data_IF_696552417515
#
_entry.id   IF_696552417515
#
_cell.length_a   1.000
_cell.length_b   1.000
_cell.length_c   1.000
_cell.angle_alpha   90.00
_cell.angle_beta   90.00
_cell.angle_gamma   90.00
#
_symmetry.space_group_name_H-M   'P 1'
#
loop_
_entity.id
_entity.type
_entity.pdbx_description
1 polymer ?
#
# COMPACT_ATOMS: atom_id res chain seq x y z
N UNK A 1 -28.42 -5.90 13.86
CA UNK A 1 -28.12 -4.40 13.50
C UNK A 1 -26.83 -3.67 14.09
N UNK A 2 -26.20 -4.04 15.45
CA UNK A 2 -25.03 -2.95 15.47
C UNK A 2 -23.55 -3.13 15.00
N UNK A 3 -23.40 -4.12 14.81
CA UNK A 3 -21.74 -4.77 13.52
C UNK A 3 -21.43 -3.91 12.89
N UNK A 4 -22.37 -3.78 11.68
CA UNK A 4 -21.59 -2.82 10.49
C UNK A 4 -21.31 -1.47 10.86
N UNK A 5 -22.16 -1.03 11.81
CA UNK A 5 -21.94 0.70 12.29
C UNK A 5 -20.74 0.64 13.33
N UNK A 6 -20.40 -0.07 14.04
CA UNK A 6 -19.85 -0.35 14.65
C UNK A 6 -18.15 -0.47 14.45
N UNK A 7 -18.30 -1.30 13.32
CA UNK A 7 -16.98 -1.78 12.39
C UNK A 7 -16.62 -0.13 11.52
N UNK A 8 -17.41 0.22 11.48
CA UNK A 8 -17.21 1.52 10.52
C UNK A 8 -16.57 2.67 11.19
N UNK A 9 -17.26 3.42 12.63
CA UNK A 9 -16.80 3.57 13.15
C UNK A 9 -15.60 3.71 13.96
N UNK A 10 -15.04 2.34 13.80
CA UNK A 10 -14.17 1.82 14.70
C UNK A 10 -13.03 2.19 13.55
N UNK A 11 -13.25 1.75 11.96
CA UNK A 11 -11.98 1.55 11.42
C UNK A 11 -12.20 3.06 10.84
N UNK A 12 -12.70 4.10 10.95
CA UNK A 12 -12.50 5.73 10.52
C UNK A 12 -12.25 6.16 11.50
N UNK A 13 -12.07 5.79 13.09
CA UNK A 13 -10.81 6.34 14.09
C UNK A 13 -9.78 5.42 13.77
N UNK A 14 -9.77 4.28 13.39
CA UNK A 14 -8.08 4.06 13.17
C UNK A 14 -7.38 4.78 11.90
N UNK A 15 -8.35 4.83 11.21
CA UNK A 15 -7.93 5.92 9.49
C UNK A 15 -7.44 7.11 10.18
N UNK A 16 -8.17 7.86 11.24
CA UNK A 16 -7.54 9.03 12.15
C UNK A 16 -6.32 8.78 12.62
N UNK A 17 -5.46 7.70 12.99
CA UNK A 17 -4.68 7.36 13.85
C UNK A 17 -3.62 7.58 12.71
N UNK A 18 -3.08 8.31 12.22
CA UNK A 18 -2.05 8.24 11.18
C UNK A 18 -0.75 8.78 11.37
N UNK A 19 0.61 8.51 11.00
CA UNK A 19 1.97 8.83 11.33
C UNK A 19 2.34 9.92 10.74
N UNK A 20 1.51 11.16 10.77
CA UNK A 20 2.07 12.40 10.21
C UNK A 20 0.92 13.24 11.24
N UNK A 21 1.42 14.60 10.57
CA UNK A 21 1.14 16.38 11.19
C UNK A 21 0.45 16.72 10.10
N UNK A 22 0.00 18.10 10.95
CA UNK A 22 -0.81 18.81 10.05
C UNK A 22 -1.37 18.91 8.83
N UNK A 23 -1.04 19.51 7.67
CA UNK A 23 -1.85 19.07 6.48
C UNK A 23 -1.93 17.59 5.81
N UNK A 24 -1.08 17.09 5.92
CA UNK A 24 -0.14 15.97 5.56
C UNK A 24 -1.39 14.51 6.17
N UNK A 25 -1.50 15.09 7.67
CA UNK A 25 -2.68 14.38 8.72
C UNK A 25 -3.64 14.39 8.37
N UNK A 26 -4.01 15.65 7.65
CA UNK A 26 -5.78 15.71 7.82
C UNK A 26 -6.10 14.81 6.38
N UNK A 27 -5.29 15.36 5.27
CA UNK A 27 -4.91 14.22 4.02
C UNK A 27 -5.14 12.46 4.22
N UNK A 28 -4.26 12.30 4.85
CA UNK A 28 -4.13 11.26 4.92
C UNK A 28 -5.84 10.16 5.80
N UNK A 29 -5.88 11.45 6.63
CA UNK A 29 -7.15 10.85 7.56
C UNK A 29 -8.22 10.81 6.53
N UNK A 30 -8.65 12.04 5.92
CA UNK A 30 -9.96 11.50 4.39
C UNK A 30 -9.15 10.68 3.56
N UNK A 31 -8.38 10.21 3.27
CA UNK A 31 -7.77 8.77 2.53
C UNK A 31 -8.26 7.94 3.01
N UNK A 32 -8.07 7.81 4.32
CA UNK A 32 -8.30 6.65 5.08
C UNK A 32 -9.83 6.45 4.82
N UNK A 33 -10.28 7.45 5.41
CA UNK A 33 -12.11 7.88 5.55
C UNK A 33 -12.42 7.06 3.98
N UNK A 34 -12.11 7.43 3.22
CA UNK A 34 -12.53 6.81 1.80
C UNK A 34 -12.60 5.21 1.23
N UNK A 35 -11.11 4.87 1.61
CA UNK A 35 -11.43 3.23 2.37
C UNK A 35 -12.44 3.08 2.93
N UNK A 36 -12.52 3.37 4.49
CA UNK A 36 -13.84 3.15 4.96
C UNK A 36 -15.40 3.06 4.66
N UNK A 37 -15.04 4.29 3.80
CA UNK A 37 -16.62 4.04 3.09
C UNK A 37 -16.52 3.62 1.71
N UNK A 38 -15.77 3.20 1.09
CA UNK A 38 -15.91 1.83 0.21
C UNK A 38 -15.57 0.76 0.80
N UNK A 39 -15.75 0.23 1.43
CA UNK A 39 -15.98 -0.81 2.80
C UNK A 39 -17.42 -0.38 3.40
N UNK A 40 -17.92 0.34 3.65
CA UNK A 40 -19.31 0.66 3.98
C UNK A 40 -20.38 0.40 2.76
N UNK A 41 -19.82 0.74 1.67
CA UNK A 41 -20.58 0.73 0.43
C UNK A 41 -21.06 -1.04 -0.32
N UNK A 42 -19.69 -1.63 -0.11
CA UNK A 42 -19.12 -3.10 -0.30
C UNK A 42 -19.95 -3.93 0.88
N UNK A 43 -20.45 -3.41 2.06
CA UNK A 43 -21.50 -3.74 2.82
C UNK A 43 -22.35 -3.98 2.36
N UNK A 44 -23.06 -2.84 1.59
CA UNK A 44 -24.45 -2.59 1.25
C UNK A 44 -25.49 -2.24 2.61
N UNK A 45 -24.79 -2.24 3.27
CA UNK A 45 -25.85 -2.26 4.35
C UNK A 45 -26.10 -0.65 4.99
N UNK A 46 -27.28 0.16 5.35
CA UNK A 46 -27.54 1.23 5.44
C UNK A 46 -26.78 1.44 7.26
N UNK A 47 -26.84 0.89 8.01
CA UNK A 47 -26.38 1.53 9.46
C UNK A 47 -24.38 1.67 9.32
N UNK A 48 -23.93 0.99 7.74
CA UNK A 48 -22.42 1.16 7.67
C UNK A 48 -22.02 2.68 7.71
N UNK A 49 -22.70 3.60 7.01
CA UNK A 49 -22.41 4.85 6.69
C UNK A 49 -22.83 5.40 7.93
N UNK A 50 -23.67 5.07 8.59
CA UNK A 50 -23.60 5.89 10.30
C UNK A 50 -22.82 6.08 11.07
N UNK A 51 -21.36 5.04 10.80
CA UNK A 51 -20.50 4.95 12.08
C UNK A 51 -19.29 6.15 11.92
N UNK A 52 -19.45 5.82 10.37
CA UNK A 52 -18.49 7.01 9.59
C UNK A 52 -19.06 8.22 9.64
N UNK A 53 -20.21 8.69 9.56
CA UNK A 53 -20.71 9.58 9.56
C UNK A 53 -20.73 10.12 11.03
N UNK A 54 -20.74 9.54 11.83
CA UNK A 54 -20.73 10.14 13.47
C UNK A 54 -19.15 10.36 13.68
N UNK A 55 -18.25 9.73 13.42
CA UNK A 55 -16.66 9.88 13.86
C UNK A 55 -16.21 11.27 12.43
N UNK A 56 -16.58 11.40 11.60
CA UNK A 56 -16.23 12.28 10.59
C UNK A 56 -16.98 14.03 10.61
N UNK A 57 -18.03 13.57 11.58
CA UNK A 57 -19.06 15.18 12.22
C UNK A 57 -18.40 15.16 13.63
N UNK A 58 -17.07 14.65 14.23
CA UNK A 58 -16.60 14.59 15.59
C UNK A 58 -15.03 15.35 15.43
N UNK A 59 -14.28 14.69 14.27
CA UNK A 59 -13.03 14.80 13.78
C UNK A 59 -12.65 16.58 13.67
N UNK A 60 -13.43 17.62 13.45
CA UNK A 60 -12.79 18.88 13.05
C UNK A 60 -12.44 18.99 11.45
N UNK A 61 -12.05 17.55 10.94
CA UNK A 61 -11.19 17.95 9.65
C UNK A 61 -12.64 18.50 8.48
N UNK A 62 -12.02 19.27 7.88
CA UNK A 62 -12.68 20.44 6.60
C UNK A 62 -12.03 20.25 5.21
N UNK A 63 -11.13 19.91 5.29
CA UNK A 63 -10.49 19.87 4.12
C UNK A 63 -9.71 18.23 3.79
N UNK A 64 -9.96 17.97 2.22
CA UNK A 64 -8.93 16.93 2.35
C UNK A 64 -8.22 16.81 0.70
N UNK A 65 -8.62 17.40 0.09
CA UNK A 65 -8.14 17.58 -1.32
C UNK A 65 -8.72 16.62 -2.15
N UNK A 66 -7.92 15.74 -3.22
CA UNK A 66 -8.79 14.82 -3.90
C UNK A 66 -9.48 13.39 -3.26
N UNK A 67 -8.73 13.30 -2.05
CA UNK A 67 -9.52 12.02 -1.10
C UNK A 67 -10.92 12.65 -0.94
N UNK A 68 -11.01 13.81 -0.42
CA UNK A 68 -12.05 14.59 0.01
C UNK A 68 -13.13 14.00 -0.66
N UNK A 69 -13.37 14.43 -2.34
CA UNK A 69 -13.90 14.31 -3.68
C UNK A 69 -14.25 13.28 -3.52
N UNK A 70 -13.48 12.06 -3.60
CA UNK A 70 -13.80 10.48 -3.48
C UNK A 70 -14.60 10.02 -2.56
N UNK A 71 -14.60 10.42 -0.87
CA UNK A 71 -15.34 10.46 0.19
C UNK A 71 -16.58 10.50 -0.10
N UNK A 72 -16.56 11.99 -0.80
CA UNK A 72 -17.88 12.25 -1.05
C UNK A 72 -18.74 11.95 -2.09
N UNK A 73 -18.24 10.81 -2.85
CA UNK A 73 -18.96 10.63 -4.05
C UNK A 73 -19.16 9.06 -3.78
N UNK A 74 -17.95 8.45 -2.95
CA UNK A 74 -19.23 7.08 -1.82
C UNK A 74 -19.73 7.33 -0.88
N UNK A 75 -20.03 8.13 0.11
CA UNK A 75 -21.06 8.61 0.61
C UNK A 75 -22.17 9.00 -0.20
N UNK A 76 -22.12 9.34 -1.54
CA UNK A 76 -23.55 9.36 -2.09
C UNK A 76 -24.25 8.34 -2.72
N UNK A 77 -23.50 7.18 -2.66
CA UNK A 77 -24.23 5.65 -3.30
C UNK A 77 -25.26 5.82 -1.93
N UNK A 78 -24.69 6.09 -0.64
CA UNK A 78 -25.78 5.44 0.12
C UNK A 78 -26.72 6.60 0.35
N UNK A 79 -27.21 7.91 -0.13
CA UNK A 79 -27.37 9.13 -0.35
C UNK A 79 -27.05 10.47 0.07
N UNK A 80 -27.81 11.40 0.34
CA UNK A 80 -27.43 12.53 0.81
C UNK A 80 -25.62 13.05 1.20
N UNK A 81 -24.88 13.79 0.77
CA UNK A 81 -23.67 14.06 2.02
C UNK A 81 -23.74 15.15 2.87
N UNK A 82 -23.86 14.52 3.99
CA UNK A 82 -23.82 15.31 5.04
C UNK A 82 -22.88 16.70 4.83
N UNK A 83 -23.31 18.22 5.33
CA UNK A 83 -22.36 19.28 5.01
C UNK A 83 -21.33 19.10 5.82
N UNK A 84 -20.73 18.18 6.92
CA UNK A 84 -19.83 18.68 7.74
C UNK A 84 -18.31 17.34 7.06
N UNK A 85 -18.96 17.19 5.85
CA UNK A 85 -18.05 15.97 5.31
C UNK A 85 -16.65 17.32 4.81
N UNK A 86 -15.79 16.50 4.81
CA UNK A 86 -14.37 17.47 3.76
C UNK A 86 -14.75 17.84 2.52
N UNK A 87 -14.27 18.90 2.46
CA UNK A 87 -14.39 19.39 0.85
C UNK A 87 -13.45 19.39 0.28
N UNK A 88 -13.18 19.49 -1.09
CA UNK A 88 -12.08 18.80 -1.82
C UNK A 88 -11.13 19.81 -2.06
N UNK A 89 -10.59 21.05 -1.56
CA UNK A 89 -9.79 21.74 -1.02
C UNK A 89 -8.87 21.16 -0.82
N UNK A 90 -7.47 21.55 -0.67
CA UNK A 90 -6.06 21.27 -0.11
C UNK A 90 -6.36 21.37 1.21
N UNK A 91 -5.99 20.68 1.89
CA UNK A 91 -5.62 20.69 3.09
C UNK A 91 -4.57 21.84 3.63
N UNK A 92 -3.53 21.94 3.11
CA UNK A 92 -2.63 23.27 3.21
C UNK A 92 -1.13 22.33 2.36
N UNK A 93 -0.04 23.26 2.74
CA UNK A 93 1.30 22.86 2.02
C UNK A 93 1.72 21.41 3.53
N UNK A 94 2.98 20.65 2.45
CA UNK A 94 3.17 19.52 3.60
C UNK A 94 4.71 19.52 3.43
N UNK A 95 5.18 19.24 3.94
CA UNK A 95 6.94 19.01 3.81
C UNK A 95 7.56 18.14 2.55
N UNK A 96 8.60 18.99 2.21
CA UNK A 96 9.28 18.30 1.14
C UNK A 96 9.50 16.47 1.31
N UNK A 97 9.48 15.54 0.51
CA UNK A 97 10.35 14.45 0.38
C UNK A 97 11.76 14.93 0.80
N UNK A 98 12.51 13.59 2.06
CA UNK A 98 13.83 14.03 2.62
C UNK A 98 14.66 13.46 1.16
N UNK A 99 15.93 14.29 1.50
CA UNK A 99 16.69 13.65 1.12
C UNK A 99 17.21 12.37 0.90
N UNK A 100 16.95 11.85 1.75
CA UNK A 100 18.03 10.68 1.73
C UNK A 100 16.26 9.37 0.87
N UNK A 101 15.19 9.95 1.09
CA UNK A 101 14.34 8.90 0.08
C UNK A 101 14.84 9.23 -1.03
N UNK A 102 15.19 10.18 -1.85
CA UNK A 102 15.54 10.69 -3.21
C UNK A 102 16.96 9.16 -3.45
N UNK A 103 18.16 9.64 -2.42
CA UNK A 103 19.22 8.41 -2.58
C UNK A 103 18.75 7.36 -2.68
N UNK A 104 17.45 6.75 -1.42
CA UNK A 104 17.06 5.16 -1.88
C UNK A 104 16.39 5.27 -2.96
N UNK A 105 16.06 6.45 -3.83
CA UNK A 105 15.04 5.77 -5.38
C UNK A 105 16.31 6.20 -6.23
N UNK A 106 17.07 6.22 -6.04
CA UNK A 106 18.72 6.31 -7.06
C UNK A 106 18.97 4.93 -6.85
N UNK A 107 19.31 4.61 -5.82
CA UNK A 107 19.76 3.04 -5.64
C UNK A 107 18.98 2.11 -5.98
N UNK A 108 17.51 2.24 -5.58
CA UNK A 108 16.74 1.82 -6.28
C UNK A 108 16.34 1.58 -7.56
N UNK A 109 16.83 2.30 -8.49
CA UNK A 109 16.87 2.55 -9.69
C UNK A 109 17.92 2.18 -10.44
N UNK A 110 19.50 2.10 -10.17
CA UNK A 110 20.41 1.26 -10.33
C UNK A 110 20.66 0.20 -10.39
N UNK A 111 20.03 -0.43 -9.16
CA UNK A 111 19.57 -1.91 -8.86
C UNK A 111 18.46 -2.26 -10.25
N UNK A 112 17.56 -1.77 -10.55
CA UNK A 112 16.39 -2.09 -11.86
C UNK A 112 17.12 -1.95 -12.53
N UNK A 113 18.57 -0.99 -13.17
CA UNK A 113 18.74 -0.59 -14.52
C UNK A 113 20.20 -1.97 -15.01
N UNK A 114 21.14 -2.06 -13.58
CA UNK A 114 21.63 -3.55 -13.46
C UNK A 114 20.63 -4.75 -13.88
N UNK A 115 19.85 -5.01 -14.02
CA UNK A 115 19.26 -6.35 -14.09
C UNK A 115 18.81 -6.49 -15.69
N UNK A 116 18.85 -7.85 -16.14
CA UNK A 116 19.16 -8.48 -17.16
C UNK A 116 17.55 -7.94 -17.71
N UNK A 117 17.53 -7.72 -18.78
CA UNK A 117 16.25 -7.95 -19.69
C UNK A 117 16.29 -9.08 -20.52
N UNK A 118 15.14 -9.87 -20.12
CA UNK A 118 14.62 -11.09 -20.98
C UNK A 118 13.34 -10.81 -21.83
N UNK A 119 13.40 -11.25 -22.55
CA UNK A 119 11.87 -11.50 -23.35
C UNK A 119 11.62 -12.74 -22.77
N UNK A 120 9.94 -13.16 -22.56
CA UNK A 120 9.46 -14.46 -22.29
C UNK A 120 7.91 -14.13 -22.82
N UNK A 121 7.08 -14.99 -22.75
CA UNK A 121 5.74 -15.67 -22.94
C UNK A 121 4.80 -16.23 -21.48
N UNK A 122 3.96 -15.28 -21.45
CA UNK A 122 2.81 -15.97 -20.68
C UNK A 122 1.39 -15.73 -21.21
N UNK A 123 0.42 -16.39 -21.42
CA UNK A 123 -1.14 -16.38 -21.20
C UNK A 123 -1.23 -17.43 -20.06
N UNK A 124 -2.28 -16.80 -19.72
CA UNK A 124 -3.33 -17.53 -18.60
C UNK A 124 -4.74 -16.33 -18.43
N UNK A 125 -5.67 -16.80 -18.21
CA UNK A 125 -6.91 -16.46 -18.29
C UNK A 125 -7.31 -15.51 -17.00
N UNK A 126 -8.21 -14.39 -17.19
CA UNK A 126 -8.40 -12.83 -17.14
C UNK A 126 -9.70 -12.78 -16.27
N UNK A 127 -9.10 -13.58 -14.55
CA UNK A 127 -9.88 -13.63 -13.66
C UNK A 127 -9.54 -13.34 -12.05
N UNK A 128 -10.08 -12.55 -11.31
CA UNK A 128 -8.75 -12.13 -10.18
C UNK A 128 -8.46 -13.22 -9.30
N UNK A 129 -9.47 -14.20 -9.07
CA UNK A 129 -9.06 -15.21 -8.38
C UNK A 129 -8.14 -16.15 -9.13
N UNK A 130 -7.90 -16.21 -10.51
CA UNK A 130 -7.07 -16.93 -11.19
C UNK A 130 -5.57 -15.89 -10.96
N UNK A 131 -5.75 -14.78 -11.07
CA UNK A 131 -4.39 -14.18 -10.54
C UNK A 131 -3.86 -13.85 -9.90
N UNK A 132 -4.91 -14.36 -8.49
CA UNK A 132 -4.04 -14.61 -7.10
C UNK A 132 -3.38 -15.78 -6.87
N UNK A 133 -4.63 -16.42 -7.22
CA UNK A 133 -3.74 -17.95 -7.45
C UNK A 133 -2.35 -18.10 -8.27
N UNK A 134 -2.78 -17.32 -9.26
CA UNK A 134 -0.99 -17.25 -10.23
C UNK A 134 -0.04 -17.11 -9.40
N UNK A 135 -0.19 -15.91 -8.65
CA UNK A 135 0.52 -14.86 -7.67
C UNK A 135 1.23 -15.78 -6.75
N UNK A 136 0.26 -16.67 -6.12
CA UNK A 136 0.86 -17.30 -5.16
C UNK A 136 2.56 -18.25 -5.16
N UNK A 137 3.06 -18.37 -6.26
CA UNK A 137 4.35 -18.97 -6.19
C UNK A 137 5.34 -17.85 -5.85
N UNK A 138 5.06 -16.52 -6.20
CA UNK A 138 5.97 -15.00 -5.56
C UNK A 138 5.75 -14.19 -4.46
N UNK A 139 4.47 -14.97 -3.89
CA UNK A 139 4.32 -14.62 -2.35
C UNK A 139 5.07 -15.54 -1.24
N UNK A 140 5.86 -15.09 -0.66
CA UNK A 140 6.75 -15.66 0.49
C UNK A 140 5.61 -16.54 1.53
N UNK A 141 4.54 -16.15 1.81
CA UNK A 141 3.30 -16.49 2.52
C UNK A 141 2.13 -16.99 2.40
N UNK A 142 2.06 -17.38 0.67
CA UNK A 142 0.58 -17.01 -0.16
C UNK A 142 -0.21 -17.83 0.87
N UNK A 143 -1.26 -17.34 1.16
CA UNK A 143 -2.28 -18.04 1.99
C UNK A 143 -3.78 -18.01 0.97
N UNK A 144 -4.61 -18.78 1.09
CA UNK A 144 -6.11 -18.65 -0.06
C UNK A 144 -7.27 -18.78 1.31
N UNK A 145 -8.33 -18.59 0.60
CA UNK A 145 -9.60 -18.15 1.27
C UNK A 145 -10.39 -16.92 1.33
N UNK A 146 -9.50 -15.66 0.27
CA UNK A 146 -10.26 -14.62 0.14
C UNK A 146 -11.59 -14.77 -0.34
N UNK A 147 -11.82 -13.54 -0.08
CA UNK A 147 -13.31 -13.60 -0.40
C UNK A 147 -12.81 -12.51 -1.86
N UNK A 148 -13.53 -12.67 -2.85
CA UNK A 148 -13.00 -11.53 -3.94
C UNK A 148 -14.70 -10.79 -4.22
N UNK A 149 -15.08 -9.85 -4.11
CA UNK A 149 -16.32 -9.21 -4.69
C UNK A 149 -16.38 -8.29 -5.93
N UNK A 150 -17.32 -8.52 -6.51
CA UNK A 150 -17.61 -7.84 -7.58
C UNK A 150 -17.49 -5.67 -7.29
N UNK A 151 -16.65 -5.48 -8.43
CA UNK A 151 -16.22 -4.06 -7.84
C UNK A 151 -16.86 -3.00 -8.72
N UNK A 152 -17.23 -2.96 -9.85
CA UNK A 152 -17.85 -2.63 -11.36
C UNK A 152 -18.32 -1.12 -10.81
N UNK A 153 -19.04 -0.65 -9.73
CA UNK A 153 -20.00 0.12 -9.33
C UNK A 153 -18.98 1.14 -8.65
N UNK A 154 -17.51 1.00 -8.40
CA UNK A 154 -16.97 1.29 -7.87
C UNK A 154 -15.50 2.02 -8.54
N UNK A 155 -15.64 1.97 -10.15
CA UNK A 155 -15.42 2.15 -10.82
C UNK A 155 -14.86 3.52 -10.55
N UNK A 156 -12.90 3.56 -10.92
CA UNK A 156 -13.05 5.42 -10.54
C UNK A 156 -12.86 6.16 -8.51
N UNK A 157 -13.55 4.77 -8.08
CA UNK A 157 -13.61 5.52 -6.88
C UNK A 157 -12.39 5.07 -6.17
N UNK A 158 -12.51 3.30 -6.31
CA UNK A 158 -11.54 2.37 -5.38
C UNK A 158 -9.84 2.34 -6.00
N UNK A 159 -8.99 3.04 -4.76
CA UNK A 159 -7.88 2.68 -4.60
C UNK A 159 -7.32 1.27 -4.11
N UNK A 160 -7.35 1.77 -2.68
CA UNK A 160 -7.21 0.21 -1.74
C UNK A 160 -8.46 -1.00 -2.18
N UNK A 161 -7.91 -1.97 -3.03
CA UNK A 161 -8.96 -3.03 -3.30
C UNK A 161 -8.95 -4.05 -2.30
N UNK A 162 -7.83 -4.18 -1.46
CA UNK A 162 -8.24 -5.14 -0.45
C UNK A 162 -8.90 -4.28 0.81
N UNK A 163 -9.11 -5.03 1.94
CA UNK A 163 -9.86 -4.99 2.99
C UNK A 163 -10.40 -5.86 4.23
N UNK A 164 -10.55 -5.64 5.02
CA UNK A 164 -11.44 -6.21 6.06
C UNK A 164 -12.55 -6.02 6.33
N UNK A 165 -13.49 -6.95 6.43
CA UNK A 165 -15.06 -6.39 6.37
C UNK A 165 -15.89 -7.74 7.50
N UNK A 166 -16.72 -6.66 8.51
CA UNK A 166 -17.32 -7.81 9.55
C UNK A 166 -18.00 -8.99 9.11
N UNK A 167 -17.30 -9.81 9.25
CA UNK A 167 -18.32 -11.47 8.81
C UNK A 167 -17.73 -11.89 7.87
N UNK A 168 -16.40 -11.54 7.21
CA UNK A 168 -16.33 -11.85 6.16
C UNK A 168 -14.65 -12.47 6.11
N UNK A 169 -14.00 -12.96 5.42
CA UNK A 169 -12.13 -13.42 5.47
C UNK A 169 -11.92 -12.09 4.64
N UNK A 170 -10.47 -11.94 4.72
CA UNK A 170 -9.56 -10.73 3.94
C UNK A 170 -10.63 -10.27 2.88
N UNK A 171 -10.78 -9.44 1.68
CA UNK A 171 -11.62 -9.07 0.87
C UNK A 171 -11.03 -8.85 -0.45
N UNK A 172 -11.03 -8.60 -1.13
CA UNK A 172 -10.31 -7.84 -2.85
C UNK A 172 -11.80 -7.75 -3.37
N UNK A 173 -11.85 -6.27 -3.49
CA UNK A 173 -13.01 -5.76 -4.38
C UNK A 173 -12.47 -5.66 -5.80
N UNK A 174 -12.54 -6.60 -6.41
CA UNK A 174 -12.87 -6.38 -8.04
C UNK A 174 -12.98 -5.12 -8.86
N UNK A 175 -12.07 -4.39 -8.93
CA UNK A 175 -12.73 -3.47 -9.94
C UNK A 175 -11.82 -3.60 -11.17
N UNK A 176 -13.05 -3.28 -12.12
CA UNK A 176 -12.64 -3.43 -13.68
C UNK A 176 -11.24 -2.34 -14.13
N UNK A 177 -9.69 -2.64 -14.38
CA UNK A 177 -8.65 -1.91 -14.72
C UNK A 177 -8.59 -1.76 -16.29
N UNK A 178 -8.59 -0.47 -16.94
CA UNK A 178 -7.94 -0.67 -17.93
C UNK A 178 -6.43 -0.44 -18.25
N UNK A 179 -5.81 -1.52 -17.59
CA UNK A 179 -4.06 -1.88 -17.62
C UNK A 179 -4.45 -3.39 -18.57
N UNK A 180 -3.21 -3.07 -19.43
CA UNK A 180 -2.61 -4.78 -20.07
C UNK A 180 -2.58 -5.76 -19.16
N UNK A 181 -3.14 -7.02 -19.84
CA UNK A 181 -3.47 -8.28 -18.50
C UNK A 181 -2.23 -8.11 -17.54
N UNK A 182 -1.15 -8.11 -18.29
CA UNK A 182 0.00 -8.58 -17.56
C UNK A 182 0.23 -7.94 -15.91
N UNK A 183 0.08 -6.56 -16.42
CA UNK A 183 -0.18 -5.21 -15.29
C UNK A 183 -1.08 -6.00 -13.87
N UNK A 184 -2.07 -6.06 -14.33
CA UNK A 184 -3.44 -6.57 -13.65
C UNK A 184 -3.05 -7.63 -12.79
N UNK A 185 -2.25 -8.53 -13.50
CA UNK A 185 -2.20 -9.96 -13.00
C UNK A 185 -0.98 -9.66 -12.04
N UNK A 186 0.37 -9.14 -12.36
CA UNK A 186 0.71 -8.59 -10.95
C UNK A 186 0.35 -7.96 -10.10
N UNK A 187 -0.14 -7.15 -10.21
CA UNK A 187 -0.93 -6.29 -9.64
C UNK A 187 -1.44 -6.80 -8.78
N UNK A 188 -2.67 -7.54 -8.86
CA UNK A 188 -3.78 -8.51 -8.48
C UNK A 188 -2.84 -9.78 -7.47
N UNK A 189 -2.02 -10.41 -8.70
CA UNK A 189 -1.60 -11.39 -7.80
C UNK A 189 -0.73 -11.55 -6.75
N UNK A 190 0.42 -10.55 -7.14
CA UNK A 190 1.79 -10.10 -6.19
C UNK A 190 1.24 -9.31 -5.06
N UNK A 191 1.14 -8.04 -5.81
CA UNK A 191 0.92 -7.28 -4.84
C UNK A 191 -0.53 -6.72 -4.21
N UNK A 192 -1.79 -6.95 -4.63
CA UNK A 192 -3.23 -7.22 -3.77
C UNK A 192 -3.03 -8.50 -2.84
N UNK A 193 -2.36 -9.71 -3.76
CA UNK A 193 -1.96 -10.76 -3.12
C UNK A 193 -1.57 -10.59 -1.90
N UNK A 194 -0.51 -10.13 -1.76
CA UNK A 194 0.51 -9.70 -0.39
C UNK A 194 -0.10 -9.26 0.62
N UNK A 195 -1.14 -8.18 -0.07
CA UNK A 195 -2.34 -7.29 1.12
C UNK A 195 -2.69 -8.36 1.83
N UNK A 196 -3.45 -9.35 0.94
CA UNK A 196 -4.19 -10.14 1.26
C UNK A 196 -3.29 -11.35 2.40
N UNK A 197 -2.50 -11.90 2.15
CA UNK A 197 -1.47 -12.25 3.19
C UNK A 197 -1.00 -11.75 4.61
N UNK A 198 -1.27 -10.53 4.62
CA UNK A 198 -0.75 -10.06 5.28
C UNK A 198 -2.47 -9.54 6.26
N UNK A 199 -3.10 -9.52 5.65
CA UNK A 199 -4.71 -9.32 6.78
C UNK A 199 -4.46 -10.70 7.19
N UNK A 200 -4.76 -12.26 6.18
CA UNK A 200 -5.33 -13.36 7.30
C UNK A 200 -4.02 -13.72 7.69
N UNK A 201 -2.69 -13.20 7.62
CA UNK A 201 -1.99 -13.73 9.40
C UNK A 201 -2.32 -12.69 10.23
N UNK A 202 -2.94 -11.14 10.44
CA UNK A 202 -3.33 -10.86 11.38
C UNK A 202 -4.35 -11.50 12.01
N UNK A 203 -5.23 -11.93 11.17
CA UNK A 203 -6.67 -12.75 11.71
C UNK A 203 -5.83 -14.38 12.92
N UNK A 204 -5.22 -14.54 12.82
CA UNK A 204 -4.79 -15.67 13.50
C UNK A 204 -4.46 -15.32 14.65
N UNK A 205 -4.09 -14.33 14.88
CA UNK A 205 -3.44 -14.21 16.42
C UNK A 205 -4.87 -14.06 17.30
N UNK A 206 -5.42 -14.72 18.28
CA UNK A 206 -6.14 -15.11 19.04
C UNK A 206 -6.51 -13.65 20.05
N UNK A 207 -7.62 -13.76 20.13
CA UNK A 207 -8.59 -12.10 20.37
C UNK A 207 -8.64 -10.96 19.83
N UNK A 208 -8.08 -10.94 18.65
CA UNK A 208 -8.06 -9.79 17.45
C UNK A 208 -9.37 -9.59 16.84
N UNK A 209 -9.94 -10.50 15.82
CA UNK A 209 -11.26 -10.62 15.47
C UNK A 209 -12.09 -11.92 15.21
N UNK A 210 -13.30 -12.24 15.40
CA UNK A 210 -14.21 -12.24 16.72
C UNK A 210 -14.59 -14.23 16.74
N UNK A 211 -13.87 -14.31 18.68
CA UNK A 211 -15.44 -14.28 19.00
C UNK A 211 -15.36 -13.88 20.45
N UNK A 212 -16.22 -12.84 20.90
CA UNK A 212 -16.67 -12.81 22.36
C UNK A 212 -17.91 -12.76 22.12
N UNK A 213 -18.52 -13.10 22.39
CA UNK A 213 -20.28 -13.09 22.93
C UNK A 213 -20.92 -12.13 24.23
N UNK A 214 -20.19 -11.04 23.57
CA UNK A 214 -20.36 -9.68 24.83
C UNK A 214 -20.24 -8.58 24.02
N UNK A 215 -20.98 -7.67 23.45
CA UNK A 215 -20.68 -6.08 23.60
C UNK A 215 -19.67 -5.21 23.12
N UNK A 216 -18.81 -5.58 23.00
CA UNK A 216 -17.13 -5.17 22.32
C UNK A 216 -17.58 -4.60 20.96
N UNK A 217 -17.70 -3.73 20.03
CA UNK A 217 -17.33 -2.90 19.02
C UNK A 217 -16.09 -3.62 18.10
N UNK A 218 -16.38 -4.34 16.89
CA UNK A 218 -14.94 -4.65 16.09
C UNK A 218 -13.77 -3.60 15.97
N UNK A 219 -13.07 -4.06 16.48
CA UNK A 219 -11.34 -3.47 16.36
C UNK A 219 -10.69 -3.56 14.47
N UNK A 220 -10.89 -2.52 13.73
CA UNK A 220 -10.28 -3.15 12.59
C UNK A 220 -8.93 -3.92 12.43
N UNK A 221 -8.34 -4.50 11.63
CA UNK A 221 -6.98 -5.12 12.08
C UNK A 221 -5.88 -3.96 11.77
N UNK A 222 -4.98 -3.84 12.64
CA UNK A 222 -3.69 -2.48 12.46
C UNK A 222 -3.03 -2.45 11.17
N UNK A 223 -3.55 -3.45 10.13
CA UNK A 223 -2.28 -3.43 8.87
C UNK A 223 -3.11 -2.47 7.97
N UNK A 224 -4.75 -1.98 8.35
CA UNK A 224 -5.29 -1.82 7.60
C UNK A 224 -4.93 0.11 7.30
N UNK A 225 -4.42 0.60 8.52
CA UNK A 225 -4.53 2.54 8.66
C UNK A 225 -3.59 2.38 9.57
N UNK A 226 -3.17 3.79 9.42
CA UNK A 226 -1.25 4.47 10.22
C UNK A 226 -0.35 3.66 9.42
N UNK A 227 0.35 3.36 11.22
CA UNK A 227 1.55 2.61 10.68
C UNK A 227 1.69 1.11 10.02
N UNK A 228 0.72 0.50 10.39
CA UNK A 228 0.05 -1.28 9.95
C UNK A 228 -0.09 -0.73 8.40
N UNK A 229 -0.45 0.19 7.79
CA UNK A 229 -1.02 0.37 6.24
C UNK A 229 0.34 0.83 5.76
N UNK A 230 1.65 1.39 6.09
CA UNK A 230 2.66 1.57 6.03
C UNK A 230 3.75 0.07 6.03
N UNK A 231 3.25 -0.29 6.97
CA UNK A 231 3.75 -1.63 7.72
C UNK A 231 3.60 -2.93 6.16
N UNK A 232 1.92 -2.60 5.72
CA UNK A 232 1.44 -3.57 4.42
C UNK A 232 2.21 -3.23 3.13
N UNK A 233 2.22 -1.87 2.89
CA UNK A 233 2.76 -1.29 1.44
C UNK A 233 4.59 -1.71 1.87
N UNK A 234 4.93 -1.16 2.40
CA UNK A 234 6.26 -1.72 2.96
C UNK A 234 6.11 -3.83 2.22
N UNK A 235 5.53 -4.16 3.29
CA UNK A 235 5.92 -5.89 3.04
C UNK A 235 5.41 -6.06 1.29
N UNK A 236 3.95 -5.55 0.59
CA UNK A 236 3.72 -5.60 -0.71
C UNK A 236 4.62 -5.48 -1.50
N UNK A 237 5.62 -4.05 -1.45
CA UNK A 237 6.61 -3.71 -2.42
C UNK A 237 7.96 -4.35 -2.19
N UNK A 238 8.26 -5.50 -1.02
CA UNK A 238 9.26 -6.08 -0.86
C UNK A 238 8.86 -7.47 -1.22
N UNK A 239 7.85 -8.17 -1.32
CA UNK A 239 7.52 -9.01 -1.94
C UNK A 239 7.64 -9.32 -3.65
N UNK A 240 7.40 -7.76 -4.46
CA UNK A 240 7.46 -7.39 -5.42
C UNK A 240 8.63 -7.27 -5.73
N UNK A 241 9.83 -6.67 -5.22
CA UNK A 241 11.40 -7.14 -5.12
C UNK A 241 11.72 -8.74 -4.88
N UNK A 242 11.08 -9.37 -4.23
CA UNK A 242 11.84 -10.90 -4.46
C UNK A 242 11.05 -11.27 -6.14
N UNK A 243 9.78 -11.28 -6.47
CA UNK A 243 9.02 -11.50 -7.22
C UNK A 243 9.58 -11.41 -8.59
N UNK A 244 10.45 -9.87 -8.40
CA UNK A 244 11.29 -9.32 -10.09
C UNK A 244 12.39 -10.48 -10.11
N UNK A 245 13.59 -10.87 -8.62
CA UNK A 245 14.69 -11.67 -9.26
C UNK A 245 14.19 -12.60 -9.32
N UNK A 246 13.22 -13.38 -8.95
CA UNK A 246 12.63 -14.77 -8.72
C UNK A 246 12.19 -14.83 -10.44
N UNK A 247 11.21 -14.38 -11.55
CA UNK A 247 10.79 -14.00 -12.52
C UNK A 247 12.35 -14.01 -13.05
N UNK A 248 13.53 -13.42 -12.57
CA UNK A 248 14.85 -13.62 -13.89
C UNK A 248 14.76 -15.36 -14.23
N UNK A 249 14.92 -15.70 -13.00
CA UNK A 249 15.57 -17.13 -12.47
C UNK A 249 14.62 -17.96 -13.10
N UNK A 250 13.33 -17.52 -13.08
CA UNK A 250 12.70 -18.62 -13.88
C UNK A 250 12.36 -18.44 -15.61
N UNK A 251 13.19 -17.23 -15.58
CA UNK A 251 13.17 -16.68 -17.03
C UNK A 251 11.71 -16.37 -17.57
N UNK A 252 10.85 -15.93 -17.03
CA UNK A 252 9.55 -14.76 -16.70
C UNK A 252 9.93 -13.40 -16.95
N UNK A 253 10.60 -13.08 -18.32
CA UNK A 253 11.15 -11.59 -18.36
C UNK A 253 9.99 -10.65 -18.48
N UNK A 254 9.23 -10.83 -18.88
CA UNK A 254 7.58 -9.66 -19.04
C UNK A 254 7.33 -9.53 -17.85
N UNK A 255 7.40 -10.83 -16.79
CA UNK A 255 6.77 -10.34 -15.22
C UNK A 255 7.69 -9.25 -15.05
N UNK A 256 9.20 -9.66 -14.95
CA UNK A 256 10.51 -8.83 -14.54
C UNK A 256 10.43 -7.46 -15.02
N UNK A 257 9.73 -7.32 -16.58
CA UNK A 257 9.75 -5.77 -16.91
C UNK A 257 8.22 -5.28 -16.57
N UNK A 258 7.28 -5.65 -16.27
CA UNK A 258 6.25 -5.43 -15.51
C UNK A 258 6.50 -5.35 -14.29
N UNK A 259 7.28 -5.24 -13.25
CA UNK A 259 7.71 -5.17 -11.84
C UNK A 259 8.69 -3.94 -11.82
N UNK A 260 9.47 -4.00 -12.86
CA UNK A 260 10.73 -2.85 -12.83
C UNK A 260 9.54 -1.88 -13.09
N UNK A 261 8.71 -2.00 -14.34
CA UNK A 261 7.78 -0.51 -14.47
C UNK A 261 7.04 -0.01 -13.35
N UNK A 262 6.71 -1.37 -12.65
CA UNK A 262 5.93 -1.02 -11.29
C UNK A 262 6.88 0.24 -10.57
N UNK A 263 8.02 -0.40 -10.04
CA UNK A 263 9.24 0.29 -9.50
C UNK A 263 9.38 1.83 -9.91
N UNK A 264 9.59 1.83 -11.17
CA UNK A 264 9.77 3.56 -11.90
C UNK A 264 8.22 4.31 -11.80
N UNK A 265 7.51 3.35 -11.63
CA UNK A 265 5.95 4.17 -11.69
C UNK A 265 6.12 5.08 -10.01
N UNK A 266 6.73 4.10 -8.84
CA UNK A 266 6.61 4.43 -7.37
C UNK A 266 7.26 5.81 -7.15
N UNK A 267 8.98 5.42 -7.60
CA UNK A 267 9.75 6.54 -7.45
C UNK A 267 9.08 7.84 -8.50
N UNK A 268 8.45 7.65 -9.21
CA UNK A 268 7.94 9.33 -10.25
C UNK A 268 7.03 9.46 -9.96
N UNK A 269 5.73 8.92 -9.10
CA UNK A 269 4.84 9.37 -7.43
C UNK A 269 5.12 10.03 -6.93
N UNK A 270 6.66 10.01 -6.11
CA UNK A 270 7.06 10.59 -5.14
C UNK A 270 6.48 12.22 -5.50
N UNK A 271 6.22 13.23 -4.46
CA UNK A 271 6.08 14.65 -4.25
C UNK A 271 7.35 15.64 -5.09
N UNK A 272 7.07 16.34 -5.89
CA UNK A 272 8.41 16.85 -5.97
C UNK A 272 9.68 16.12 -6.40
N UNK A 273 9.38 14.77 -7.53
CA UNK A 273 10.02 14.20 -8.47
C UNK A 273 10.95 14.77 -8.98
N UNK A 274 12.52 14.66 -8.71
CA UNK A 274 13.01 16.23 -8.65
C UNK A 274 13.66 16.15 -10.10
N UNK A 275 13.93 17.72 -10.73
CA UNK A 275 14.80 18.02 -11.71
C UNK A 275 16.67 17.58 -11.08
N UNK A 276 16.69 17.12 -9.95
CA UNK A 276 17.72 17.12 -8.84
C UNK A 276 18.74 15.54 -9.68
N UNK A 277 17.42 14.61 -9.70
CA UNK A 277 17.81 13.49 -10.04
C UNK A 277 18.12 14.10 -11.27
N UNK A 278 19.15 14.80 -12.23
CA UNK A 278 19.37 14.45 -13.65
C UNK A 278 18.81 12.54 -14.07
N UNK A 279 18.23 12.60 -14.90
CA UNK A 279 17.85 11.33 -15.48
C UNK A 279 18.73 10.42 -16.04
N UNK A 280 19.52 10.06 -15.57
CA UNK A 280 20.79 8.64 -15.61
C UNK A 280 20.36 7.48 -15.47
N UNK A 281 20.38 6.88 -16.29
CA UNK A 281 19.74 5.29 -16.13
C UNK A 281 18.18 5.63 -16.85
N UNK A 282 17.99 4.55 -17.63
CA UNK A 282 16.14 3.63 -17.83
C UNK A 282 15.37 3.60 -17.11
N UNK A 283 15.72 3.20 -15.42
CA UNK A 283 14.73 3.89 -14.44
C UNK A 283 13.99 5.29 -14.21
N UNK A 284 15.39 5.64 -14.03
CA UNK A 284 14.94 6.74 -13.58
C UNK A 284 13.98 7.90 -15.33
N UNK A 285 14.71 7.89 -16.06
CA UNK A 285 13.40 8.14 -17.45
C UNK A 285 12.47 7.72 -17.23
N UNK A 286 11.98 6.39 -17.27
CA UNK A 286 10.59 6.00 -17.07
C UNK A 286 9.64 6.41 -16.17
N UNK A 287 9.91 7.00 -15.04
CA UNK A 287 9.44 7.06 -13.42
C UNK A 287 9.17 8.81 -14.13
N UNK A 288 10.32 9.34 -15.32
CA UNK A 288 9.41 11.31 -15.36
C UNK A 288 8.29 10.86 -15.96
N UNK A 289 7.61 9.53 -16.82
CA UNK A 289 6.22 9.80 -17.31
C UNK A 289 5.28 9.58 -16.31
N UNK A 290 5.60 8.96 -14.89
CA UNK A 290 4.65 8.54 -13.85
C UNK A 290 4.15 10.07 -12.96
N UNK A 291 3.25 10.64 -12.87
CA UNK A 291 3.09 11.43 -11.90
C UNK A 291 1.57 10.84 -11.11
N UNK A 292 1.40 10.96 -9.95
CA UNK A 292 0.45 11.11 -9.00
C UNK A 292 0.37 12.38 -8.47
N UNK A 293 -0.53 13.02 -8.70
CA UNK A 293 -1.51 13.79 -8.05
C UNK A 293 -2.27 13.71 -6.58
N UNK A 294 -2.57 12.25 -6.57
CA UNK A 294 -2.98 11.46 -5.55
C UNK A 294 -2.18 11.54 -4.22
N UNK A 295 -0.76 11.56 -4.41
CA UNK A 295 0.29 11.27 -3.75
C UNK A 295 0.63 12.59 -2.89
N UNK A 296 0.89 14.09 -4.37
CA UNK A 296 0.84 14.97 -3.84
C UNK A 296 0.79 15.66 -2.21
N UNK A 297 -0.23 15.13 -1.49
CA UNK A 297 -0.11 16.12 0.27
C UNK A 297 0.04 14.84 0.82
N UNK A 298 0.61 13.20 0.38
CA UNK A 298 0.72 12.52 1.31
C UNK A 298 1.90 11.84 0.56
N UNK A 299 3.41 12.81 1.16
CA UNK A 299 4.62 12.80 0.72
C UNK A 299 5.51 11.62 1.86
N UNK A 300 4.80 11.01 3.00
CA UNK A 300 5.04 10.25 3.98
C UNK A 300 5.04 8.66 3.56
N UNK A 301 3.71 8.30 3.07
CA UNK A 301 2.94 7.31 2.19
C UNK A 301 3.67 7.24 0.94
N UNK A 302 3.61 8.08 -0.43
CA UNK A 302 4.33 8.04 -1.50
C UNK A 302 6.18 7.36 -1.10
N UNK A 303 6.70 8.21 -0.29
CA UNK A 303 7.84 7.68 0.07
C UNK A 303 8.19 6.16 0.68
N UNK A 304 6.96 5.56 1.73
CA UNK A 304 6.83 4.65 2.12
C UNK A 304 6.97 3.27 1.31
N UNK A 305 6.66 3.79 -0.16
CA UNK A 305 6.58 2.30 -1.38
C UNK A 305 8.00 2.53 -2.04
N UNK A 306 8.84 3.20 -1.38
CA UNK A 306 10.13 3.23 -1.96
C UNK A 306 10.98 2.76 -1.09
N UNK A 307 11.16 3.33 0.58
CA UNK A 307 12.14 3.50 1.39
C UNK A 307 11.94 2.24 2.41
N UNK A 308 10.17 2.12 2.53
CA UNK A 308 9.72 0.97 3.26
C UNK A 308 10.21 -0.71 3.08
N UNK A 309 9.94 -1.20 1.59
CA UNK A 309 10.74 -2.40 1.36
C UNK A 309 11.86 -2.42 1.25
N UNK A 310 12.84 -1.53 1.27
CA UNK A 310 13.87 -1.42 0.76
C UNK A 310 14.71 -1.69 3.15
N UNK A 311 14.07 -1.23 3.48
CA UNK A 311 14.38 -1.03 4.89
C UNK A 311 13.71 -2.38 5.49
N UNK A 312 12.74 -2.74 5.09
CA UNK A 312 12.41 -4.18 5.61
C UNK A 312 13.35 -5.16 5.68
N UNK A 313 13.50 -5.42 3.72
CA UNK A 313 14.42 -5.78 3.65
C UNK A 313 15.87 -6.27 4.00
N UNK A 314 16.50 -5.11 4.56
CA UNK A 314 17.46 -4.45 5.01
C UNK A 314 17.94 -5.05 6.30
N UNK A 315 16.78 -5.31 6.96
CA UNK A 315 16.19 -6.11 8.47
C UNK A 315 16.14 -5.48 9.29
N UNK A 316 15.27 -3.89 9.19
CA UNK A 316 14.42 -3.33 10.20
C UNK A 316 13.21 -3.75 10.77
N UNK A 317 13.01 -2.88 11.70
CA UNK A 317 11.87 -4.04 12.39
C UNK A 317 10.53 -2.72 11.92
N UNK A 318 10.10 -3.52 11.21
CA UNK A 318 8.87 -3.23 10.58
C UNK A 318 7.44 -4.31 11.47
N UNK A 319 6.94 -3.40 12.07
CA UNK A 319 5.43 -4.35 12.44
C UNK A 319 4.65 -5.16 11.15
N UNK A 320 5.28 -5.89 11.47
CA UNK A 320 4.87 -7.39 10.63
C UNK A 320 4.91 -8.21 11.44
N UNK A 321 3.61 -9.66 11.25
CA UNK A 321 3.53 -10.88 11.55
C UNK A 321 4.72 -11.56 11.44
N UNK A 322 5.78 -11.87 12.43
CA UNK A 322 6.95 -12.84 12.55
C UNK A 322 7.15 -13.69 11.30
N UNK A 323 5.86 -14.67 11.40
CA UNK A 323 6.47 -15.64 10.34
C UNK A 323 6.52 -14.90 8.86
N UNK A 324 5.29 -13.64 8.51
CA UNK A 324 5.45 -13.08 7.20
C UNK A 324 6.88 -12.45 7.00
N UNK A 325 7.48 -11.87 8.07
CA UNK A 325 8.76 -11.44 7.70
C UNK A 325 9.82 -12.39 8.00
N UNK A 326 9.85 -13.20 8.51
CA UNK A 326 10.82 -14.21 8.43
C UNK A 326 11.02 -15.22 7.00
N UNK A 327 9.86 -15.50 6.46
CA UNK A 327 9.30 -16.01 4.80
C UNK A 327 9.84 -15.17 4.23
N UNK A 328 9.63 -13.47 4.10
CA UNK A 328 10.07 -12.82 3.26
C UNK A 328 11.54 -12.63 3.40
N UNK A 329 12.23 -12.56 4.62
CA UNK A 329 13.81 -12.29 4.58
C UNK A 329 14.70 -13.69 3.98
N UNK A 330 14.24 -14.63 4.66
CA UNK A 330 15.22 -16.74 3.91
C UNK A 330 14.81 -16.28 2.48
N UNK A 331 13.34 -15.47 1.91
CA UNK A 331 13.71 -15.72 0.26
C UNK A 331 14.59 -14.71 0.17
N UNK A 332 14.56 -13.76 0.23
CA UNK A 332 15.69 -12.06 -0.26
C UNK A 332 16.99 -13.08 0.61
N UNK A 333 17.16 -13.26 1.47
CA UNK A 333 18.80 -13.78 1.49
C UNK A 333 19.36 -14.64 0.50
N UNK A 334 18.44 -15.71 0.35
CA UNK A 334 18.71 -16.67 -0.88
C UNK A 334 19.28 -16.19 -2.22
N UNK A 335 18.41 -15.30 -2.44
CA UNK A 335 18.46 -14.17 -3.79
C UNK A 335 19.51 -13.34 -3.49
N UNK A 336 19.64 -12.63 -2.43
CA UNK A 336 21.29 -11.91 -2.87
C UNK A 336 22.71 -12.93 -2.40
N UNK A 337 22.64 -13.97 -1.96
CA UNK A 337 23.87 -14.93 -2.46
C UNK A 337 23.78 -15.26 -3.71
N UNK A 338 23.03 -15.39 -4.46
CA UNK A 338 22.93 -15.57 -6.24
C UNK A 338 23.13 -14.39 -6.74
N UNK A 339 22.35 -12.70 -6.77
CA UNK A 339 22.33 -11.45 -7.35
C UNK A 339 23.20 -10.83 -6.34
N UNK A 340 24.90 -10.37 -7.09
CA UNK A 340 25.28 -9.37 -6.64
C UNK A 340 24.96 -8.03 -6.36
N UNK A 341 24.40 -7.75 -7.60
CA UNK A 341 23.61 -6.34 -7.55
C UNK A 341 21.93 -5.96 -6.52
N UNK A 342 21.49 -7.17 -6.05
CA UNK A 342 20.66 -7.36 -4.82
C UNK A 342 21.63 -7.30 -3.78
N UNK A 343 22.68 -7.52 -3.20
CA UNK A 343 22.96 -7.38 -2.40
C UNK A 343 24.20 -6.20 -2.25
N UNK A 344 24.95 -5.56 -3.50
CA UNK A 344 24.83 -4.19 -3.15
C UNK A 344 23.81 -3.31 -2.92
N UNK A 345 22.71 -3.11 -3.42
CA UNK A 345 21.65 -2.75 -2.89
C UNK A 345 21.68 -2.23 -1.46
N UNK A 346 21.13 -3.51 -0.77
CA UNK A 346 21.69 -3.88 0.27
C UNK A 346 22.64 -2.92 1.60
N UNK A 347 24.09 -2.73 1.01
CA UNK A 347 25.05 -2.27 1.56
C UNK A 347 24.65 -0.80 1.08
N UNK A 348 24.20 -0.23 -0.18
CA UNK A 348 24.04 1.16 0.07
C UNK A 348 22.79 1.39 1.21
N UNK A 349 21.66 0.67 0.96
CA UNK A 349 20.70 0.96 2.15
C UNK A 349 21.11 1.14 3.39
N UNK A 350 21.74 0.39 3.51
CA UNK A 350 22.47 0.22 5.55
C UNK A 350 23.20 1.59 5.81
N UNK A 351 23.97 2.13 4.42
CA UNK A 351 24.91 3.16 4.08
C UNK A 351 24.17 4.63 4.66
N UNK A 352 23.40 4.26 4.00
CA UNK A 352 22.07 5.80 3.73
C UNK A 352 20.99 6.08 5.20
N UNK A 353 21.11 4.82 5.62
CA UNK A 353 20.40 4.70 6.55
C UNK A 353 21.12 4.85 8.05
N UNK A 354 22.43 4.83 8.33
CA UNK A 354 23.33 4.83 9.16
C UNK A 354 23.54 6.60 8.93
N UNK A 355 23.61 7.26 7.80
CA UNK A 355 23.82 8.49 7.73
C UNK A 355 22.50 9.20 8.32
N UNK A 356 21.49 9.04 7.97
CA UNK A 356 20.56 9.42 8.92
C UNK A 356 20.20 9.50 10.29
N UNK A 357 20.48 8.06 10.73
CA UNK A 357 20.75 7.98 12.42
C UNK A 357 21.80 9.44 12.55
N UNK A 358 22.54 9.39 12.48
CA UNK A 358 23.45 10.35 12.28
C UNK A 358 23.88 11.55 12.57
N UNK A 359 22.50 12.05 11.51
CA UNK A 359 22.54 13.62 11.51
C UNK A 359 21.63 14.11 12.51
N UNK A 360 20.55 13.05 12.79
CA UNK A 360 19.45 12.93 13.51
C UNK A 360 20.20 13.24 15.47
N UNK A 361 21.04 11.91 15.31
CA UNK A 361 21.98 12.34 16.66
C UNK A 361 22.52 13.39 16.94
N UNK A 362 23.27 14.13 15.97
CA UNK A 362 24.08 15.61 16.17
C UNK A 362 22.46 16.45 16.62
N UNK A 363 21.43 16.57 15.85
CA UNK A 363 20.81 17.32 16.52
C UNK A 363 20.25 17.47 17.19
N UNK A 364 20.15 16.62 18.46
CA UNK A 364 19.43 16.56 19.17
C UNK A 364 19.96 16.65 20.28
N UNK A 365 21.56 17.17 20.24
CA UNK A 365 23.00 17.36 21.48
C UNK A 365 22.83 18.76 21.19
N UNK A 366 22.10 19.43 20.91
CA UNK A 366 22.38 21.43 20.91
C UNK A 366 21.09 21.78 21.93
#
# INVERSE_FOLDING_TARGET
MTGARAWAAAAASAAACVPAEGAEAAAWTVYGWAEVALGCAVLARPSAFAGLDQVIAASGVRRGGVAAARLRALRAIAGPVPRYYPVAEPPGPVPPVAGSTWHMCAALAEFCDALPTRRGHVRVPDRAASHLWWGERFRPSARRGHLVVPGRGYTGLARRLWMRLPGHPAVLVDVPRRAPELRRRVWRGIHEGAHLDHLAMVEEVPGTWPPATGGEPPTPPAAEFGYGLLAAESYAMAVELVALLESLERGEGKVAGCLRDGLAERIGRLPGFPGCLRPVGRTLRRATDHRGPEFAALPRLAATYVTGPLRLLAGDDVALPARLRADLLGRWEGLTRRWPVARRLMTEVRDIHAEEVSVISTTLVV
#
